data_IF_403324955866
#
_entry.id   IF_403324955866
#
_cell.length_a   1.000
_cell.length_b   1.000
_cell.length_c   1.000
_cell.angle_alpha   90.00
_cell.angle_beta   90.00
_cell.angle_gamma   90.00
#
_symmetry.space_group_name_H-M   'P 1'
#
loop_
_entity.id
_entity.type
_entity.pdbx_description
1 polymer ?
#
# COMPACT_ATOMS: atom_id res chain seq x y z
N UNK A 1 23.48 12.44 -16.41
CA UNK A 1 22.52 12.79 -15.61
C UNK A 1 21.31 11.33 -15.54
N UNK A 2 20.83 11.04 -16.44
CA UNK A 2 19.33 10.73 -15.85
C UNK A 2 19.57 9.50 -15.23
N UNK A 3 20.89 8.66 -14.43
CA UNK A 3 20.50 7.37 -14.09
C UNK A 3 20.56 8.05 -12.44
N UNK A 4 21.24 9.08 -12.34
CA UNK A 4 20.97 9.46 -10.95
C UNK A 4 19.76 9.74 -10.53
N UNK A 5 18.62 10.49 -11.24
CA UNK A 5 16.78 10.89 -11.76
C UNK A 5 16.56 9.37 -11.53
N UNK A 6 16.73 8.52 -12.09
CA UNK A 6 15.70 7.14 -11.92
C UNK A 6 15.73 6.15 -10.78
N UNK A 7 16.85 6.46 -9.70
CA UNK A 7 17.24 6.08 -8.73
C UNK A 7 16.72 6.51 -7.82
N UNK A 8 16.56 7.87 -7.94
CA UNK A 8 15.70 8.71 -7.06
C UNK A 8 14.26 8.44 -7.23
N UNK A 9 13.58 8.60 -8.24
CA UNK A 9 12.25 8.31 -8.45
C UNK A 9 12.35 6.76 -7.74
N UNK A 10 12.69 5.55 -8.25
CA UNK A 10 12.36 4.32 -7.79
C UNK A 10 12.28 4.15 -6.09
N UNK A 11 13.73 5.00 -5.76
CA UNK A 11 14.04 5.01 -4.24
C UNK A 11 12.95 5.64 -3.80
N UNK A 12 12.08 6.65 -4.02
CA UNK A 12 10.71 7.42 -3.61
C UNK A 12 9.75 6.32 -3.57
N UNK A 13 9.23 5.79 -4.60
CA UNK A 13 7.91 4.40 -4.63
C UNK A 13 8.34 3.73 -3.89
N UNK A 14 9.43 2.97 -4.28
CA UNK A 14 9.41 1.62 -3.28
C UNK A 14 9.18 1.76 -1.73
N UNK A 15 10.15 3.65 -1.38
CA UNK A 15 10.24 3.45 0.56
C UNK A 15 9.13 4.02 0.78
N UNK A 16 7.95 4.63 -0.20
CA UNK A 16 7.02 4.55 0.54
C UNK A 16 6.01 3.32 0.36
N UNK A 17 5.75 2.44 -0.61
CA UNK A 17 5.24 1.37 -0.94
C UNK A 17 5.75 0.46 0.75
N UNK A 18 6.77 0.60 1.01
CA UNK A 18 7.11 -0.60 2.45
C UNK A 18 6.77 0.24 3.86
N UNK A 19 6.01 1.86 3.85
CA UNK A 19 5.58 1.61 4.59
C UNK A 19 3.64 1.18 4.61
N UNK A 20 3.39 1.35 3.69
CA UNK A 20 2.13 0.29 2.98
C UNK A 20 2.09 -1.06 3.53
N UNK A 21 3.19 -1.70 3.30
CA UNK A 21 3.48 -2.71 3.49
C UNK A 21 3.88 -3.31 5.14
N UNK A 22 4.31 -2.68 5.22
CA UNK A 22 4.45 -2.11 7.08
C UNK A 22 3.04 -2.44 7.74
N UNK A 23 2.63 -1.24 7.58
CA UNK A 23 0.47 -1.51 8.38
C UNK A 23 0.37 -2.81 7.85
N UNK A 24 0.12 -3.36 6.95
CA UNK A 24 -0.62 -4.77 5.99
C UNK A 24 -0.23 -5.72 7.00
N UNK A 25 1.11 -5.65 7.20
CA UNK A 25 1.86 -6.77 8.26
C UNK A 25 1.16 -6.60 9.80
N UNK A 26 1.05 -5.41 9.92
CA UNK A 26 0.59 -5.13 11.63
C UNK A 26 -0.46 -5.23 11.26
N UNK A 27 -2.11 -5.15 10.40
CA UNK A 27 -2.95 -5.12 10.79
C UNK A 27 -3.22 -6.74 10.27
N UNK A 28 -2.45 -7.69 9.82
CA UNK A 28 -2.52 -9.47 9.57
C UNK A 28 -2.44 -9.73 10.56
N UNK A 29 -1.16 -9.41 11.24
CA UNK A 29 -0.57 -9.97 12.37
C UNK A 29 -1.44 -9.70 13.55
N UNK A 30 -2.01 -8.40 14.08
CA UNK A 30 -2.83 -8.17 15.09
C UNK A 30 -4.24 -8.75 14.82
N UNK A 31 -4.76 -9.09 13.64
CA UNK A 31 -6.09 -9.63 13.30
C UNK A 31 -5.79 -11.62 13.70
N UNK A 32 -4.54 -12.17 13.22
CA UNK A 32 -4.41 -13.35 13.57
C UNK A 32 -3.77 -13.83 14.64
N UNK A 33 -3.48 -13.13 15.47
CA UNK A 33 -2.15 -13.46 16.62
C UNK A 33 -2.49 -12.94 18.01
N UNK A 34 -3.23 -13.48 18.59
CA UNK A 34 -3.74 -13.41 19.91
C UNK A 34 -2.55 -12.58 21.26
N UNK A 35 -2.45 -11.92 21.79
CA UNK A 35 -1.59 -11.44 22.38
C UNK A 35 -1.16 -12.07 23.79
N UNK A 36 -2.07 -13.02 24.16
CA UNK A 36 -1.49 -13.97 24.84
C UNK A 36 -0.47 -14.88 24.87
N UNK A 37 -0.03 -15.18 23.06
CA UNK A 37 0.94 -15.57 22.34
C UNK A 37 2.67 -15.06 22.64
N UNK A 38 3.52 -16.25 23.13
CA UNK A 38 4.76 -15.68 23.46
C UNK A 38 5.72 -15.56 22.28
N UNK A 39 6.38 -14.03 22.61
CA UNK A 39 7.28 -13.64 21.38
C UNK A 39 7.84 -14.35 20.46
N UNK A 40 8.09 -15.64 20.53
CA UNK A 40 9.06 -16.30 19.72
C UNK A 40 8.37 -17.30 18.53
N UNK A 41 7.05 -17.25 19.13
CA UNK A 41 5.69 -18.06 18.47
C UNK A 41 5.36 -16.88 17.45
N UNK A 42 5.65 -15.58 17.84
CA UNK A 42 4.80 -14.56 17.23
C UNK A 42 5.66 -14.52 16.18
N UNK A 43 7.26 -13.97 16.48
CA UNK A 43 8.42 -13.77 15.43
C UNK A 43 8.27 -14.89 14.46
N UNK A 44 8.20 -16.11 14.64
CA UNK A 44 8.12 -17.27 14.18
C UNK A 44 6.54 -17.05 12.47
N UNK A 45 5.84 -16.89 13.27
CA UNK A 45 4.21 -16.63 12.59
C UNK A 45 4.75 -15.34 11.46
N UNK A 46 5.11 -14.04 11.82
CA UNK A 46 5.73 -13.13 11.27
C UNK A 46 6.88 -13.45 9.45
N UNK A 47 7.38 -13.93 10.28
CA UNK A 47 8.26 -14.81 9.14
C UNK A 47 8.30 -15.39 8.01
N UNK A 48 7.17 -16.47 9.08
CA UNK A 48 6.50 -17.50 7.97
C UNK A 48 5.60 -17.06 6.55
N UNK A 49 4.58 -16.82 7.29
CA UNK A 49 3.16 -16.27 7.04
C UNK A 49 3.05 -14.89 6.43
N UNK A 50 3.81 -14.18 6.76
CA UNK A 50 3.50 -12.75 6.87
C UNK A 50 5.08 -11.68 5.58
N UNK A 51 6.00 -11.71 6.51
CA UNK A 51 7.37 -11.01 5.66
C UNK A 51 7.53 -11.95 4.28
N UNK A 52 7.26 -12.76 4.27
CA UNK A 52 7.46 -13.56 3.12
C UNK A 52 6.51 -13.50 1.64
N UNK A 53 5.55 -12.90 2.12
CA UNK A 53 4.41 -12.54 1.02
C UNK A 53 4.70 -11.12 0.82
N UNK A 54 4.67 -11.39 -1.23
CA UNK A 54 4.71 -9.96 -1.83
C UNK A 54 3.61 -9.24 -1.29
N UNK A 55 3.90 -7.55 -1.99
CA UNK A 55 2.18 -6.58 -1.50
C UNK A 55 1.36 -7.32 -1.64
N UNK A 56 0.80 -7.61 -3.17
CA UNK A 56 -0.12 -8.36 -3.55
C UNK A 56 -0.49 -9.26 -2.96
N UNK A 57 0.10 -10.29 -2.09
CA UNK A 57 0.03 -11.26 -1.43
C UNK A 57 -0.84 -11.12 0.12
N UNK A 58 -0.12 -9.83 0.50
CA UNK A 58 -0.76 -9.00 1.84
C UNK A 58 -1.99 -8.35 1.88
N UNK A 59 -1.93 -7.73 0.16
CA UNK A 59 -3.81 -7.21 0.05
C UNK A 59 -4.16 -8.29 -0.05
N UNK A 60 -4.28 -8.80 -0.94
CA UNK A 60 -5.43 -10.53 -0.66
C UNK A 60 -6.17 -11.01 0.43
N UNK A 61 -4.84 -11.24 1.77
CA UNK A 61 -5.09 -11.73 2.61
C UNK A 61 -6.08 -10.27 3.75
N UNK A 62 -5.98 -9.26 3.70
CA UNK A 62 -6.30 -7.91 3.77
C UNK A 62 -7.35 -7.94 3.81
N UNK A 63 -7.70 -8.31 2.03
CA UNK A 63 -9.02 -8.03 1.24
C UNK A 63 -10.25 -9.14 1.68
N UNK A 64 -9.50 -10.56 1.93
CA UNK A 64 -10.56 -11.19 3.01
C UNK A 64 -10.67 -10.86 4.48
N UNK A 65 -9.83 -10.19 5.15
CA UNK A 65 -10.22 -9.54 6.22
C UNK A 65 -11.26 -8.29 6.10
N UNK A 66 -11.53 -8.00 5.35
CA UNK A 66 -12.43 -6.89 4.89
C UNK A 66 -13.71 -7.61 4.63
N UNK A 67 -13.81 -8.75 4.17
CA UNK A 67 -15.09 -9.41 4.48
C UNK A 67 -15.48 -10.01 5.63
N UNK A 68 -15.19 -10.29 6.30
CA UNK A 68 -14.93 -10.88 8.02
C UNK A 68 -16.04 -9.76 8.72
N UNK A 69 -17.31 -10.55 9.45
CA UNK A 69 -18.31 -9.63 9.90
C UNK A 69 -17.88 -8.93 11.23
N UNK A 70 -16.76 -9.63 12.04
CA UNK A 70 -16.26 -8.89 13.03
C UNK A 70 -15.26 -8.11 12.50
N UNK A 71 -14.42 -7.85 11.38
CA UNK A 71 -13.51 -7.13 11.18
C UNK A 71 -14.55 -5.94 10.83
N UNK A 72 -15.43 -6.25 9.97
CA UNK A 72 -16.04 -5.05 9.66
C UNK A 72 -16.69 -4.13 10.34
N UNK A 73 -17.50 -5.03 12.03
CA UNK A 73 -18.18 -4.69 13.45
C UNK A 73 -17.29 -3.49 13.45
N UNK A 74 -16.28 -3.70 13.84
CA UNK A 74 -15.28 -3.11 14.32
C UNK A 74 -14.46 -2.01 13.54
N UNK A 75 -14.17 -1.87 12.43
CA UNK A 75 -14.32 -0.86 11.57
C UNK A 75 -15.41 0.15 11.54
N UNK A 76 -16.49 -0.45 11.39
CA UNK A 76 -18.19 0.63 11.87
C UNK A 76 -17.43 1.56 13.19
N UNK A 77 -18.17 0.51 13.65
CA UNK A 77 -17.48 1.17 15.25
C UNK A 77 -16.52 2.44 15.28
N UNK A 78 -15.35 2.25 14.78
CA UNK A 78 -14.62 3.29 14.41
C UNK A 78 -14.82 4.52 13.80
N UNK A 79 -14.96 3.99 12.84
CA UNK A 79 -15.82 5.41 11.70
C UNK A 79 -16.87 5.90 12.54
N UNK A 80 -17.76 5.44 13.00
CA UNK A 80 -18.62 6.24 14.02
C UNK A 80 -18.39 7.16 15.00
N UNK A 81 -17.11 6.30 15.51
CA UNK A 81 -16.72 7.49 16.92
C UNK A 81 -15.48 8.59 15.97
N UNK A 82 -15.07 8.12 14.61
CA UNK A 82 -14.16 8.93 14.24
C UNK A 82 -14.23 8.92 12.73
N UNK A 83 -14.68 9.74 11.98
CA UNK A 83 -14.86 8.96 10.70
C UNK A 83 -13.24 10.18 9.97
N UNK A 84 -13.09 9.43 8.80
CA UNK A 84 -12.05 9.73 8.01
C UNK A 84 -11.77 10.85 7.07
N UNK A 85 -11.00 11.96 7.65
CA UNK A 85 -11.40 13.20 6.57
C UNK A 85 -10.01 13.09 5.63
N UNK A 86 -10.34 12.87 4.68
CA UNK A 86 -9.20 13.09 3.89
C UNK A 86 -9.18 14.34 2.63
N UNK A 87 -8.34 14.64 2.15
CA UNK A 87 -8.36 15.88 1.32
C UNK A 87 -9.58 16.27 0.70
N UNK A 88 -10.54 15.34 0.08
CA UNK A 88 -11.51 15.40 -1.07
C UNK A 88 -12.61 14.67 -0.17
N UNK A 89 -12.50 14.22 0.90
CA UNK A 89 -13.90 13.70 0.71
C UNK A 89 -13.72 13.30 2.81
N UNK A 90 -15.12 12.64 2.95
CA UNK A 90 -14.96 12.32 4.34
C UNK A 90 -15.55 10.79 4.62
N UNK A 91 -15.00 10.05 4.92
CA UNK A 91 -15.66 8.36 5.42
C UNK A 91 -16.28 8.06 6.67
N UNK A 92 -17.62 8.11 6.43
CA UNK A 92 -18.33 7.19 7.56
C UNK A 92 -18.76 6.32 7.72
N UNK A 93 -19.09 5.61 6.72
CA UNK A 93 -19.34 4.16 6.18
C UNK A 93 -18.66 3.13 5.64
N UNK A 94 -18.95 2.21 6.12
CA UNK A 94 -17.39 1.14 6.05
C UNK A 94 -17.86 0.65 4.46
N UNK A 95 -18.85 0.10 3.64
CA UNK A 95 -18.44 0.50 2.20
C UNK A 95 -17.84 1.02 1.07
N UNK A 96 -18.30 2.50 1.36
CA UNK A 96 -17.25 3.61 0.92
C UNK A 96 -15.52 3.39 1.72
N UNK A 97 -15.63 2.97 2.71
CA UNK A 97 -14.04 2.73 3.73
C UNK A 97 -13.47 1.55 2.47
N UNK A 98 -14.21 0.49 2.37
CA UNK A 98 -14.16 -0.66 1.99
C UNK A 98 -13.35 -0.44 0.43
N UNK A 99 -14.77 0.31 -0.06
CA UNK A 99 -14.03 0.31 -1.38
C UNK A 99 -12.97 1.54 -1.79
N UNK A 100 -12.56 2.41 -1.01
CA UNK A 100 -11.97 3.35 -1.22
C UNK A 100 -10.00 2.49 -1.09
N UNK A 101 -10.49 2.07 0.24
CA UNK A 101 -8.90 1.17 0.33
C UNK A 101 -8.21 0.54 -0.40
N UNK A 102 -9.65 -0.41 -0.96
CA UNK A 102 -9.32 -1.11 -2.55
C UNK A 102 -8.89 -0.52 -3.15
N UNK A 103 -9.14 0.12 -3.69
CA UNK A 103 -9.14 1.22 -4.57
C UNK A 103 -7.48 1.60 -4.70
N UNK A 104 -7.16 2.48 -3.27
CA UNK A 104 -5.84 2.62 -3.47
C UNK A 104 -4.61 1.99 -3.54
N UNK A 105 -4.77 0.54 -2.70
CA UNK A 105 -3.88 -0.28 -2.41
C UNK A 105 -3.77 -1.18 -3.98
N UNK A 106 -5.06 -1.45 -4.41
CA UNK A 106 -4.77 -1.94 -6.44
C UNK A 106 -3.85 -1.33 -6.82
N UNK A 107 -4.29 0.17 -7.01
CA UNK A 107 -2.91 1.23 -7.56
C UNK A 107 -2.02 1.30 -7.30
N UNK A 108 -1.40 1.35 -5.67
CA UNK A 108 -0.21 1.73 -5.24
C UNK A 108 0.77 0.21 -5.59
N UNK A 109 0.19 -1.16 -5.59
CA UNK A 109 0.28 -2.51 -5.71
C UNK A 109 0.74 -2.26 -7.52
N UNK A 110 -0.04 -1.67 -8.36
CA UNK A 110 0.31 -1.70 -9.66
C UNK A 110 1.73 -0.39 -10.18
N UNK A 111 1.77 0.52 -9.36
CA UNK A 111 2.77 1.16 -10.14
C UNK A 111 3.94 0.87 -9.05
N UNK A 112 3.99 0.11 -7.91
CA UNK A 112 4.89 -0.08 -7.03
C UNK A 112 5.49 -1.43 -8.52
N UNK A 113 4.85 -2.36 -8.65
CA UNK A 113 5.44 -3.47 -9.31
C UNK A 113 5.75 -2.92 -10.75
N UNK A 114 5.07 -2.17 -11.39
CA UNK A 114 5.85 -1.45 -12.96
C UNK A 114 7.10 -1.22 -12.39
N UNK A 115 7.42 -0.46 -11.48
CA UNK A 115 8.58 0.34 -10.47
C UNK A 115 9.54 -0.69 -10.58
N UNK A 116 9.09 -1.60 -9.42
CA UNK A 116 10.52 -2.54 -9.09
C UNK A 116 10.97 -3.99 -10.29
N UNK A 117 9.74 -4.10 -11.16
CA UNK A 117 10.20 -5.25 -11.91
C UNK A 117 10.17 -4.52 -13.73
N UNK A 118 10.16 -3.17 -14.10
CA UNK A 118 10.27 -2.89 -15.00
C UNK A 118 11.89 -2.22 -15.59
N UNK A 119 12.06 -2.66 -16.52
CA UNK A 119 13.15 -2.37 -17.39
C UNK A 119 13.25 -0.26 -17.47
N UNK A 120 14.00 0.27 -16.97
CA UNK A 120 14.57 1.38 -18.04
C UNK A 120 15.17 1.55 -18.78
N UNK A 121 14.07 2.02 -19.64
CA UNK A 121 14.06 2.27 -21.08
C UNK A 121 14.04 3.57 -21.45
N UNK A 122 14.46 4.73 -20.50
CA UNK A 122 14.46 5.67 -21.25
C UNK A 122 15.51 6.76 -22.06
N UNK A 123 16.47 5.91 -21.90
CA UNK A 123 17.56 6.15 -23.12
C UNK A 123 17.03 5.47 -24.62
N UNK A 124 16.21 4.88 -24.82
CA UNK A 124 15.88 4.23 -26.05
C UNK A 124 15.08 5.60 -26.44
N UNK A 125 14.78 6.17 -25.53
CA UNK A 125 13.63 7.31 -26.23
C UNK A 125 14.28 8.62 -26.31
N UNK A 126 14.82 9.39 -27.35
CA UNK A 126 14.86 10.72 -28.48
C UNK A 126 14.34 11.70 -27.56
N UNK A 127 12.95 11.83 -27.62
CA UNK A 127 11.60 12.87 -26.89
C UNK A 127 11.80 13.00 -25.19
N UNK A 128 12.13 12.45 -24.78
CA UNK A 128 12.00 12.61 -23.63
C UNK A 128 12.34 13.65 -22.60
N UNK A 129 11.22 14.74 -21.98
CA UNK A 129 12.08 15.74 -21.03
C UNK A 129 12.56 15.62 -19.88
N UNK A 130 13.20 16.49 -19.70
CA UNK A 130 13.78 16.12 -17.77
C UNK A 130 12.90 15.96 -16.91
N UNK A 131 13.06 14.98 -16.31
CA UNK A 131 12.41 14.08 -15.24
C UNK A 131 11.16 13.09 -15.70
N UNK A 132 11.42 12.78 -16.78
CA UNK A 132 10.20 11.66 -17.54
C UNK A 132 11.25 10.23 -17.41
N UNK A 133 10.55 9.00 -17.18
CA UNK A 133 11.03 8.47 -17.13
C UNK A 133 10.33 7.39 -18.04
N UNK A 134 10.65 6.37 -18.55
CA UNK A 134 9.51 5.13 -19.01
C UNK A 134 10.33 3.52 -18.76
N UNK A 135 9.65 3.01 -17.96
CA UNK A 135 9.67 1.74 -17.70
C UNK A 135 8.88 0.99 -18.60
N UNK A 136 9.58 0.01 -19.17
CA UNK A 136 8.91 -1.24 -19.70
C UNK A 136 9.12 -2.69 -18.90
N UNK A 137 7.74 -2.96 -18.29
CA UNK A 137 7.68 -3.98 -17.59
C UNK A 137 6.41 -5.01 -18.92
N UNK A 138 7.20 -6.06 -19.42
CA UNK A 138 6.80 -7.33 -20.31
C UNK A 138 6.43 -6.28 -21.77
N UNK A 139 4.95 -6.52 -22.18
CA UNK A 139 4.83 -5.45 -23.50
C UNK A 139 4.07 -4.37 -23.34
N UNK A 140 4.44 -3.79 -21.83
CA UNK A 140 3.65 -2.67 -21.96
C UNK A 140 5.02 -1.43 -21.47
N UNK A 141 4.66 -0.22 -22.19
CA UNK A 141 5.55 0.78 -21.73
C UNK A 141 4.56 2.08 -20.54
N UNK A 142 5.24 1.76 -19.47
CA UNK A 142 4.72 3.07 -18.66
C UNK A 142 5.78 4.04 -18.34
N UNK A 143 5.53 5.83 -18.63
CA UNK A 143 5.74 6.39 -18.76
C UNK A 143 5.41 7.45 -17.32
N UNK A 144 6.33 7.63 -16.61
CA UNK A 144 6.69 8.22 -15.05
C UNK A 144 6.88 9.32 -14.90
N UNK A 145 6.54 10.08 -14.61
CA UNK A 145 6.80 11.72 -14.64
C UNK A 145 7.09 12.09 -13.18
N UNK A 146 7.67 13.27 -13.19
CA UNK A 146 7.84 14.10 -11.59
C UNK A 146 6.42 14.33 -10.43
N UNK A 147 5.25 14.10 -11.50
CA UNK A 147 4.05 14.59 -11.32
C UNK A 147 3.23 13.03 -10.90
N UNK A 148 3.40 12.07 -11.30
CA UNK A 148 3.08 10.79 -11.05
C UNK A 148 3.62 10.06 -9.48
N UNK A 149 5.15 10.49 -9.41
CA UNK A 149 5.69 10.91 -8.04
C UNK A 149 4.91 10.91 -7.11
N UNK A 150 4.71 12.19 -6.56
CA UNK A 150 4.00 12.98 -6.06
C UNK A 150 2.67 12.60 -5.50
N UNK A 151 1.49 12.54 -6.73
CA UNK A 151 0.73 11.56 -6.49
C UNK A 151 0.98 10.09 -6.01
N UNK A 152 1.74 9.05 -6.32
CA UNK A 152 2.00 8.38 -5.32
C UNK A 152 1.94 8.39 -3.96
N UNK A 153 2.97 9.37 -3.34
CA UNK A 153 3.59 9.83 -2.20
C UNK A 153 2.16 10.17 -1.81
N UNK A 154 1.16 11.28 -2.43
CA UNK A 154 0.29 11.78 -1.76
C UNK A 154 -0.83 10.20 -1.68
N UNK A 155 -1.15 9.27 -2.77
CA UNK A 155 -1.99 8.21 -2.60
C UNK A 155 -2.09 7.70 -1.08
N UNK A 156 -0.40 7.28 -1.14
CA UNK A 156 0.42 6.61 0.08
C UNK A 156 -0.22 7.17 1.36
N UNK A 157 -0.03 8.37 1.20
CA UNK A 157 -0.23 9.24 2.70
C UNK A 157 -1.65 8.80 2.73
N UNK A 158 -2.79 8.92 2.08
CA UNK A 158 -4.08 9.17 2.58
C UNK A 158 -4.64 7.26 2.44
N UNK A 159 -3.64 6.18 1.93
CA UNK A 159 -4.04 5.00 2.48
C UNK A 159 -3.48 4.81 3.72
N UNK A 160 -2.70 5.15 4.00
CA UNK A 160 -1.79 4.99 5.38
C UNK A 160 -2.67 5.83 6.90
N UNK A 161 -3.56 6.78 6.40
CA UNK A 161 -4.56 7.05 7.20
C UNK A 161 -5.64 6.10 7.24
N UNK A 162 -6.01 5.83 6.21
CA UNK A 162 -7.45 4.71 5.92
C UNK A 162 -6.81 3.49 6.98
N UNK A 163 -5.58 2.57 6.56
CA UNK A 163 -5.45 2.28 7.55
C UNK A 163 -5.42 1.73 8.96
N UNK A 164 -4.94 3.30 9.35
CA UNK A 164 -4.49 3.53 10.68
C UNK A 164 -5.74 3.46 11.84
N UNK A 165 -7.06 3.44 10.83
CA UNK A 165 -8.61 3.31 11.66
C UNK A 165 -8.58 1.65 11.99
N UNK A 166 -7.91 0.45 11.00
CA UNK A 166 -8.05 -0.69 11.02
C UNK A 166 -6.72 -0.85 12.31
N UNK A 167 -5.73 -0.48 12.32
CA UNK A 167 -4.94 -0.77 13.75
C UNK A 167 -5.87 -0.69 14.60
N UNK A 168 -6.17 0.27 15.24
CA UNK A 168 -7.29 0.48 16.56
C UNK A 168 -8.12 -0.23 16.98
N UNK A 169 -8.50 -1.37 15.64
CA UNK A 169 -9.54 -2.47 15.58
C UNK A 169 -9.43 -3.26 16.47
N UNK A 170 -7.71 -3.72 16.25
CA UNK A 170 -7.30 -5.19 16.55
C UNK A 170 -6.56 -5.14 18.21
N UNK A 171 -6.69 -4.09 18.45
CA UNK A 171 -5.81 -3.67 19.89
C UNK A 171 -6.91 -4.29 21.17
N UNK A 172 -8.02 -4.76 20.95
CA UNK A 172 -9.17 -4.89 22.03
C UNK A 172 -9.09 -6.38 22.12
#
# INVERSE_FOLDING_TARGET
MSDKNDFEIRGKILSSSLLIEEQLNRIIYNFFIPKSIDKITRSKFLELFVFNKTFGGKYQIYSELLKTGRYKLKVEEQLKKKPVSLQKETIYEFDSFKELVSKNLSKLIKVRNDVAHGYDISKAFVALEDGEFVFANKNKFNKIINSDVEDYIKLTNETNILLNITQGVLQD
#
